data_IF_406546208757
#
_entry.id   IF_406546208757
#
_cell.length_a   1.000
_cell.length_b   1.000
_cell.length_c   1.000
_cell.angle_alpha   90.00
_cell.angle_beta   90.00
_cell.angle_gamma   90.00
#
_symmetry.space_group_name_H-M   'P 1'
#
loop_
_entity.id
_entity.type
_entity.pdbx_description
1 polymer ?
#
# COMPACT_ATOMS: atom_id res chain seq x y z
N UNK A 1 3.52 -15.14 6.10
CA UNK A 1 3.41 -14.07 6.70
C UNK A 1 4.33 -12.85 6.22
N UNK A 2 4.20 -11.86 6.43
CA UNK A 2 5.20 -10.70 5.84
C UNK A 2 5.23 -10.43 7.46
N UNK A 3 6.88 -10.41 7.64
CA UNK A 3 7.27 -9.65 8.88
C UNK A 3 7.85 -8.18 8.46
N UNK A 4 8.12 -7.37 9.41
CA UNK A 4 8.14 -5.84 9.41
C UNK A 4 9.42 -5.33 8.35
N UNK A 5 10.69 -6.13 8.46
CA UNK A 5 11.94 -6.15 7.92
C UNK A 5 11.57 -6.53 6.21
N UNK A 6 10.48 -7.38 6.08
CA UNK A 6 10.63 -8.24 4.81
C UNK A 6 10.31 -6.80 3.56
N UNK A 7 9.67 -6.12 4.18
CA UNK A 7 8.74 -4.93 3.61
C UNK A 7 9.21 -3.58 3.93
N UNK A 8 9.14 -2.48 3.27
CA UNK A 8 9.71 -0.99 3.10
C UNK A 8 9.30 -0.51 1.81
N UNK A 9 7.93 0.43 2.15
CA UNK A 9 7.20 1.11 1.41
C UNK A 9 7.76 2.82 2.12
N UNK A 10 8.21 3.61 1.30
CA UNK A 10 8.18 5.13 1.80
C UNK A 10 8.14 5.97 0.72
N UNK A 11 6.90 6.68 1.01
CA UNK A 11 6.40 7.22 0.03
C UNK A 11 5.23 8.31 0.37
N UNK A 12 4.05 8.93 -0.09
CA UNK A 12 3.03 10.07 0.11
C UNK A 12 1.52 9.53 0.08
N UNK A 13 1.17 9.83 0.58
CA UNK A 13 -0.78 9.51 0.34
C UNK A 13 -1.45 10.18 -0.16
N UNK A 14 -2.01 10.81 -1.34
CA UNK A 14 -2.79 11.92 -1.50
C UNK A 14 -4.50 11.57 -1.34
N UNK A 15 -4.85 12.47 -0.22
CA UNK A 15 -6.48 12.32 -0.19
C UNK A 15 -6.84 13.43 -0.39
N UNK A 16 -8.31 12.70 -0.95
CA UNK A 16 -9.06 13.87 -1.35
C UNK A 16 -11.09 13.90 -1.06
N UNK A 17 -11.45 14.58 -1.08
CA UNK A 17 -12.90 14.44 -0.69
C UNK A 17 -13.62 13.93 -1.76
N UNK A 18 -14.57 13.44 -1.50
CA UNK A 18 -15.33 12.45 -2.36
C UNK A 18 -16.55 13.67 -3.68
N UNK A 19 -16.67 14.94 -2.96
CA UNK A 19 -17.16 15.39 -3.92
C UNK A 19 -16.77 17.44 -4.05
N UNK A 20 -15.20 17.15 -4.33
CA UNK A 20 -14.91 18.47 -4.73
C UNK A 20 -13.67 18.57 -3.88
N UNK A 21 -13.20 19.92 -3.77
CA UNK A 21 -11.39 20.73 -4.23
C UNK A 21 -10.96 20.82 -2.53
N UNK A 22 -9.65 20.54 -2.26
CA UNK A 22 -9.54 20.16 -1.35
C UNK A 22 -9.04 18.94 -0.64
N UNK A 23 -7.33 18.73 -0.07
CA UNK A 23 -7.29 17.52 0.45
C UNK A 23 -5.67 17.46 1.54
N UNK A 24 -5.34 16.21 1.79
CA UNK A 24 -4.08 16.19 2.24
C UNK A 24 -3.48 15.41 1.40
N UNK A 25 -1.97 15.68 1.87
CA UNK A 25 -0.89 14.96 1.37
C UNK A 25 -0.48 14.71 3.02
N UNK A 26 -0.22 13.17 3.03
CA UNK A 26 0.75 12.37 3.96
C UNK A 26 1.83 11.57 3.60
N UNK A 27 3.34 11.92 3.85
CA UNK A 27 4.38 11.16 3.73
C UNK A 27 3.77 10.19 5.02
N UNK A 28 4.10 8.75 3.98
CA UNK A 28 3.92 7.58 5.22
C UNK A 28 5.16 6.54 5.03
N UNK A 29 5.47 5.84 6.33
CA UNK A 29 5.90 4.65 6.15
C UNK A 29 5.26 3.63 6.43
N UNK A 30 5.47 2.18 5.67
CA UNK A 30 4.74 1.15 5.61
C UNK A 30 5.92 -0.46 5.77
N UNK A 31 5.52 -0.84 6.99
CA UNK A 31 6.16 -2.29 7.05
C UNK A 31 5.44 -3.21 6.46
N UNK A 32 5.74 -4.55 6.90
CA UNK A 32 5.07 -5.91 6.88
C UNK A 32 4.04 -5.67 7.52
N UNK A 33 3.61 -5.33 8.72
CA UNK A 33 2.79 -5.13 9.53
C UNK A 33 1.26 -4.14 8.96
N UNK A 34 1.60 -3.53 8.03
CA UNK A 34 0.68 -2.63 7.16
C UNK A 34 0.04 -3.10 6.32
N UNK A 35 0.30 -4.76 6.23
CA UNK A 35 -0.45 -5.61 5.22
C UNK A 35 -0.98 -6.56 5.38
N UNK A 36 -2.63 -6.65 4.80
CA UNK A 36 -2.98 -7.98 5.26
C UNK A 36 -3.06 -9.33 4.38
N UNK A 37 -2.84 -10.38 4.33
CA UNK A 37 -3.07 -11.33 3.27
C UNK A 37 -4.31 -11.46 2.58
N UNK A 38 -4.11 -11.50 0.87
CA UNK A 38 -5.39 -11.48 0.24
C UNK A 38 -5.92 -12.37 0.38
N UNK A 39 -6.88 -12.95 1.21
CA UNK A 39 -7.12 -14.25 1.21
C UNK A 39 -8.95 -13.79 2.05
N UNK A 40 -10.36 -14.72 1.87
CA UNK A 40 -11.19 -14.55 1.73
C UNK A 40 -12.10 -13.75 0.31
N UNK A 41 -11.50 -13.77 -0.69
CA UNK A 41 -11.95 -12.95 -2.03
C UNK A 41 -11.76 -13.61 -2.96
N UNK A 42 -12.79 -13.65 -3.61
CA UNK A 42 -13.65 -15.06 -5.44
C UNK A 42 -12.58 -14.13 -6.25
N UNK A 43 -11.40 -13.39 -6.25
CA UNK A 43 -10.30 -13.40 -7.13
C UNK A 43 -9.93 -13.75 -7.07
N UNK A 44 -9.10 -14.69 -7.96
CA UNK A 44 -8.13 -15.97 -7.88
C UNK A 44 -6.70 -15.72 -7.80
N UNK A 45 -6.07 -15.98 -6.62
CA UNK A 45 -4.51 -15.53 -6.95
C UNK A 45 -3.97 -16.36 -7.75
N UNK A 46 -3.06 -16.71 -7.91
CA UNK A 46 -1.93 -17.52 -9.13
C UNK A 46 -1.33 -18.53 -7.84
N UNK A 47 -1.14 -19.41 -8.41
CA UNK A 47 -0.58 -20.49 -7.51
C UNK A 47 0.99 -20.78 -7.53
N UNK A 48 1.61 -20.65 -6.24
CA UNK A 48 2.33 -20.17 -5.66
C UNK A 48 2.89 -18.81 -5.78
N UNK A 49 1.71 -17.64 -6.07
CA UNK A 49 2.01 -16.18 -5.42
C UNK A 49 1.30 -16.10 -4.25
N UNK A 50 2.01 -15.36 -3.15
CA UNK A 50 1.34 -14.62 -2.39
C UNK A 50 1.21 -13.20 -2.60
N UNK A 51 -0.09 -13.08 -2.40
CA UNK A 51 -0.82 -11.40 -2.20
C UNK A 51 -1.25 -11.29 -1.20
N UNK A 52 -0.94 -10.06 -0.64
CA UNK A 52 -0.81 -8.92 0.15
C UNK A 52 -1.70 -7.85 -0.28
N UNK A 53 -2.18 -7.19 0.91
CA UNK A 53 -3.17 -6.03 0.42
C UNK A 53 -3.14 -5.32 1.86
N UNK A 54 -3.52 -3.82 1.24
CA UNK A 54 -4.01 -2.40 2.54
C UNK A 54 -5.07 -2.41 1.77
N UNK A 55 -5.95 -1.83 3.00
CA UNK A 55 -7.57 -1.58 2.63
C UNK A 55 -7.56 0.02 3.29
N UNK A 56 -7.69 0.47 2.33
CA UNK A 56 -7.94 2.30 2.77
C UNK A 56 -9.76 2.45 2.49
N UNK A 57 -10.07 3.47 3.79
CA UNK A 57 -11.86 3.60 4.37
C UNK A 57 -11.42 5.19 4.51
N UNK A 58 -12.72 5.85 3.88
CA UNK A 58 -12.66 7.08 4.13
C UNK A 58 -12.57 7.62 5.55
N UNK A 59 -11.49 8.75 5.73
CA UNK A 59 -11.33 9.38 6.94
C UNK A 59 -12.07 9.83 7.38
N UNK A 60 -11.98 10.22 8.74
CA UNK A 60 -12.81 11.03 9.43
C UNK A 60 -13.36 12.36 8.86
N UNK A 61 -12.85 12.81 8.44
CA UNK A 61 -13.09 13.76 7.79
C UNK A 61 -14.64 13.98 6.76
N UNK A 62 -14.28 12.40 5.96
CA UNK A 62 -14.81 12.59 4.25
C UNK A 62 -13.89 12.16 3.36
N UNK A 63 -12.98 12.01 3.63
CA UNK A 63 -11.78 11.92 2.26
C UNK A 63 -11.60 10.74 1.99
N UNK A 64 -11.66 10.46 1.19
CA UNK A 64 -11.19 9.04 -0.14
C UNK A 64 -9.20 9.55 0.09
N UNK A 65 -8.84 8.05 -0.20
CA UNK A 65 -7.74 8.18 -1.13
C UNK A 65 -7.74 8.44 -2.30
N UNK A 66 -6.94 9.04 -3.08
CA UNK A 66 -7.12 9.39 -4.15
C UNK A 66 -5.89 8.86 -5.18
N UNK A 67 -4.26 8.54 -4.61
CA UNK A 67 -3.19 8.20 -5.08
C UNK A 67 -2.30 7.71 -3.62
N UNK A 68 -0.99 6.86 -4.35
CA UNK A 68 -0.08 6.36 -3.73
C UNK A 68 1.07 6.66 -4.83
N UNK A 69 1.84 7.33 -4.18
CA UNK A 69 3.54 7.46 -4.64
C UNK A 69 4.87 7.17 -4.04
N UNK A 70 5.42 6.15 -4.44
CA UNK A 70 6.35 5.89 -3.28
C UNK A 70 8.01 5.27 -3.70
N UNK A 71 8.42 4.51 -2.66
CA UNK A 71 9.23 3.32 -3.36
C UNK A 71 9.05 2.21 -2.36
N UNK A 72 8.78 1.39 -3.56
CA UNK A 72 8.34 -0.05 -2.48
C UNK A 72 9.73 -1.01 -2.81
N UNK A 73 10.45 -1.75 -1.36
CA UNK A 73 11.35 -2.40 -1.19
C UNK A 73 11.17 -3.71 -0.89
N UNK A 74 11.45 -4.98 -1.18
CA UNK A 74 11.59 -5.97 -0.65
C UNK A 74 12.84 -7.11 -0.49
N UNK A 75 12.61 -7.54 1.25
CA UNK A 75 14.08 -8.06 1.39
C UNK A 75 13.76 -9.34 2.21
N UNK A 76 13.26 -10.48 1.19
CA UNK A 76 12.97 -12.10 1.64
C UNK A 76 13.52 -12.58 2.94
N UNK A 77 14.98 -11.94 3.08
CA UNK A 77 16.38 -12.13 3.64
C UNK A 77 16.66 -11.34 4.53
N UNK A 78 17.09 -11.34 5.42
CA UNK A 78 18.26 -10.63 6.09
C UNK A 78 19.59 -10.31 4.99
N UNK A 79 20.10 -8.86 4.76
CA UNK A 79 20.95 -8.60 3.83
C UNK A 79 20.49 -9.07 2.20
N UNK A 80 19.65 -9.28 1.67
CA UNK A 80 19.37 -9.18 0.82
C UNK A 80 18.16 -8.79 0.28
N UNK A 81 18.26 -7.06 -0.13
CA UNK A 81 17.24 -6.61 -0.89
C UNK A 81 17.06 -6.25 -2.27
N UNK A 82 15.90 -6.55 -2.61
CA UNK A 82 15.49 -6.57 -4.03
C UNK A 82 15.52 -4.95 -4.75
N UNK A 83 15.87 -4.72 -5.98
CA UNK A 83 16.24 -3.75 -6.43
C UNK A 83 14.33 -3.12 -6.50
N UNK A 84 14.21 -1.52 -5.52
CA UNK A 84 13.13 -0.72 -4.81
C UNK A 84 12.42 -0.81 -6.33
N UNK A 85 11.22 -0.91 -6.11
CA UNK A 85 10.05 -0.70 -7.15
C UNK A 85 9.25 0.51 -6.79
N UNK A 86 9.29 1.57 -7.95
CA UNK A 86 8.84 2.79 -8.27
C UNK A 86 6.91 2.24 -8.61
N UNK A 87 6.37 3.26 -7.14
CA UNK A 87 4.88 2.96 -7.22
C UNK A 87 3.67 4.18 -7.41
N UNK A 88 3.54 4.27 -8.57
CA UNK A 88 2.26 5.32 -8.93
C UNK A 88 1.55 5.08 -9.60
N UNK A 89 0.13 4.94 -8.31
CA UNK A 89 -1.19 4.27 -8.43
C UNK A 89 -1.80 5.41 -8.03
N UNK A 90 -3.39 5.38 -8.58
CA UNK A 90 -4.16 5.74 -8.71
C UNK A 90 -5.02 5.05 -7.85
N UNK A 91 -6.08 5.37 -6.38
CA UNK A 91 -6.80 4.87 -5.50
C UNK A 91 -8.50 4.62 -6.37
N UNK A 92 -8.52 3.46 -7.09
CA UNK A 92 -9.71 2.90 -7.86
C UNK A 92 -10.67 2.87 -7.19
N UNK A 93 -11.96 3.82 -6.74
CA UNK A 93 -12.98 3.79 -6.06
C UNK A 93 -14.03 3.11 -6.51
#
# INVERSE_FOLDING_TARGET
MLTDDMILFEGEEVWGWIFGYGGKREKVKWTGNGFDRHEGSRVATEEGVAVYRRVYHVDRNGRALKSINGMLSYSPLEGMTLPPIEIKELAWL
#
